data_IF_067348460527
#
_entry.id   IF_067348460527
#
_cell.length_a   1.000
_cell.length_b   1.000
_cell.length_c   1.000
_cell.angle_alpha   90.00
_cell.angle_beta   90.00
_cell.angle_gamma   90.00
#
_symmetry.space_group_name_H-M   'P 1'
#
loop_
_entity.id
_entity.type
_entity.pdbx_description
1 polymer ?
#
# COMPACT_ATOMS: atom_id res chain seq x y z
N UNK A 1 -14.52 -30.08 -21.65
CA UNK A 1 -13.60 -30.30 -20.17
C UNK A 1 -12.38 -29.22 -20.76
N UNK A 2 -12.40 -28.32 -20.88
CA UNK A 2 -11.11 -26.69 -21.46
C UNK A 2 -11.08 -26.15 -19.74
N UNK A 3 -10.18 -26.15 -19.04
CA UNK A 3 -10.29 -25.04 -18.00
C UNK A 3 -9.78 -24.15 -18.19
N UNK A 4 -11.00 -22.74 -19.15
CA UNK A 4 -10.40 -21.76 -18.78
C UNK A 4 -10.25 -20.74 -17.20
N UNK A 5 -8.85 -20.92 -17.00
CA UNK A 5 -8.69 -20.25 -15.89
C UNK A 5 -7.96 -18.94 -17.19
N UNK A 6 -8.54 -18.72 -17.21
CA UNK A 6 -7.83 -17.08 -18.06
C UNK A 6 -7.74 -16.64 -16.91
N UNK A 7 -5.81 -15.53 -16.53
CA UNK A 7 -5.96 -15.19 -15.67
C UNK A 7 -6.73 -13.76 -15.96
N UNK A 8 -8.06 -13.12 -14.92
CA UNK A 8 -8.59 -11.85 -15.33
C UNK A 8 -7.55 -11.13 -14.33
N UNK A 9 -6.60 -10.20 -15.24
CA UNK A 9 -6.17 -9.07 -14.16
C UNK A 9 -4.94 -8.44 -15.11
N UNK A 10 -4.07 -9.50 -15.73
CA UNK A 10 -2.69 -8.19 -16.28
C UNK A 10 -3.27 -7.77 -17.55
N UNK A 11 -4.20 -6.66 -17.24
CA UNK A 11 -4.25 -6.02 -18.28
C UNK A 11 -4.49 -4.56 -18.09
N UNK A 12 -5.22 -4.55 -16.90
CA UNK A 12 -5.96 -2.86 -16.67
C UNK A 12 -5.13 -2.40 -16.19
N UNK A 13 -4.14 -3.16 -14.70
CA UNK A 13 -3.28 -2.35 -13.82
C UNK A 13 -1.68 -2.20 -14.62
N UNK A 14 -1.81 -3.22 -15.49
CA UNK A 14 -0.55 -3.09 -16.82
C UNK A 14 -0.76 -2.31 -17.58
N UNK A 15 -2.02 -1.42 -17.92
CA UNK A 15 -2.25 -0.52 -18.89
C UNK A 15 -0.86 0.75 -18.69
N UNK A 16 -0.52 0.74 -16.87
CA UNK A 16 0.84 1.68 -16.99
C UNK A 16 2.00 1.28 -17.62
N UNK A 17 2.12 0.21 -17.93
CA UNK A 17 3.35 -0.26 -18.39
C UNK A 17 3.41 -0.42 -20.14
N UNK A 18 4.41 -0.03 -20.65
CA UNK A 18 3.74 0.33 -21.66
C UNK A 18 4.18 -0.94 -23.37
N UNK A 19 3.65 -1.21 -23.73
CA UNK A 19 3.02 -2.53 -24.34
C UNK A 19 4.44 -2.74 -25.20
N UNK A 20 5.58 -2.35 -25.49
CA UNK A 20 6.72 -2.60 -26.03
C UNK A 20 8.11 -2.82 -24.62
N UNK A 21 7.56 -3.14 -23.44
CA UNK A 21 8.60 -3.77 -22.19
C UNK A 21 7.49 -5.07 -21.97
N UNK A 22 6.14 -5.54 -22.71
CA UNK A 22 5.24 -6.63 -22.21
C UNK A 22 5.76 -7.85 -23.80
N UNK A 23 6.43 -8.63 -23.16
CA UNK A 23 6.87 -9.93 -24.26
C UNK A 23 5.79 -10.09 -24.86
N UNK A 24 5.73 -9.73 -26.25
CA UNK A 24 4.68 -10.31 -27.44
C UNK A 24 4.81 -11.84 -28.28
N UNK A 25 5.75 -12.09 -27.26
CA UNK A 25 6.19 -13.31 -27.95
C UNK A 25 5.94 -15.04 -26.12
N UNK A 26 5.69 -15.82 -26.20
CA UNK A 26 5.40 -16.68 -25.86
C UNK A 26 4.83 -17.67 -26.41
N UNK A 27 5.32 -18.36 -27.19
CA UNK A 27 4.36 -19.56 -27.76
C UNK A 27 3.65 -20.12 -26.59
N UNK A 28 2.54 -20.63 -26.11
CA UNK A 28 1.57 -20.91 -25.10
C UNK A 28 2.21 -22.90 -26.04
N UNK A 29 3.35 -22.86 -24.95
CA UNK A 29 3.00 -24.61 -24.82
C UNK A 29 2.36 -24.76 -23.59
N UNK A 30 1.51 -25.94 -23.70
CA UNK A 30 0.24 -26.84 -22.78
C UNK A 30 0.82 -27.08 -21.81
N UNK A 31 1.69 -26.12 -20.68
CA UNK A 31 1.27 -26.35 -19.06
C UNK A 31 1.64 -25.15 -18.39
N UNK A 32 0.56 -25.10 -17.60
CA UNK A 32 -0.03 -24.27 -16.36
C UNK A 32 0.69 -22.84 -16.50
N UNK A 33 -0.37 -22.21 -17.56
CA UNK A 33 -0.24 -20.76 -17.51
C UNK A 33 -0.27 -19.84 -16.68
N UNK A 34 -1.03 -20.20 -15.34
CA UNK A 34 -1.38 -19.52 -14.44
C UNK A 34 -0.63 -18.76 -13.19
N UNK A 35 0.93 -19.05 -13.29
CA UNK A 35 1.51 -19.01 -12.36
C UNK A 35 2.85 -18.31 -13.06
N UNK A 36 2.85 -18.21 -14.44
CA UNK A 36 4.49 -17.74 -14.06
C UNK A 36 4.61 -16.36 -14.34
N UNK A 37 5.45 -15.82 -13.79
CA UNK A 37 5.45 -14.39 -13.78
C UNK A 37 6.02 -13.60 -14.81
N UNK A 38 5.73 -12.79 -15.03
CA UNK A 38 5.85 -11.87 -16.59
C UNK A 38 7.41 -11.41 -16.46
N UNK A 39 7.79 -11.51 -17.26
CA UNK A 39 9.44 -11.02 -17.68
C UNK A 39 9.34 -10.09 -18.13
N UNK A 40 10.14 -8.70 -17.41
CA UNK A 40 10.14 -7.49 -18.05
C UNK A 40 11.25 -8.04 -18.54
N UNK A 41 11.36 -7.70 -20.22
CA UNK A 41 12.62 -7.98 -21.00
C UNK A 41 13.68 -6.41 -21.20
N UNK A 42 13.00 -5.34 -20.65
CA UNK A 42 14.06 -4.22 -21.37
C UNK A 42 15.34 -4.10 -20.42
N UNK A 43 16.18 -3.47 -20.63
CA UNK A 43 17.57 -3.52 -19.86
C UNK A 43 17.26 -2.73 -18.42
N UNK A 44 18.06 -3.08 -17.49
CA UNK A 44 17.31 -2.95 -15.61
C UNK A 44 17.34 -1.16 -15.52
N UNK A 45 18.12 -0.60 -16.39
CA UNK A 45 17.82 1.30 -16.16
C UNK A 45 16.76 1.36 -17.07
N UNK A 46 16.14 1.20 -17.87
CA UNK A 46 14.68 1.53 -18.37
C UNK A 46 13.48 0.64 -17.68
N UNK A 47 13.93 -0.32 -17.07
CA UNK A 47 12.87 -0.85 -16.20
C UNK A 47 12.57 -0.04 -15.05
N UNK A 48 13.71 0.78 -14.35
CA UNK A 48 13.86 0.96 -13.27
C UNK A 48 13.49 2.69 -13.89
N UNK A 49 13.48 3.51 -14.88
CA UNK A 49 12.70 4.67 -14.98
C UNK A 49 11.82 4.19 -15.06
N UNK A 50 10.87 3.35 -15.88
CA UNK A 50 9.75 3.41 -16.01
C UNK A 50 8.91 2.85 -14.66
N UNK A 51 9.34 1.99 -13.96
CA UNK A 51 9.30 2.24 -12.39
C UNK A 51 8.93 3.04 -11.50
N UNK A 52 9.67 4.08 -11.94
CA UNK A 52 9.63 5.48 -11.31
C UNK A 52 9.58 6.33 -11.83
N UNK A 53 8.92 6.08 -12.69
CA UNK A 53 7.11 7.29 -12.96
C UNK A 53 6.19 6.93 -13.24
N UNK A 54 6.39 5.66 -12.66
CA UNK A 54 4.73 4.93 -12.10
C UNK A 54 4.44 5.02 -10.79
N UNK A 55 5.52 5.23 -9.97
CA UNK A 55 5.84 5.25 -8.31
C UNK A 55 5.71 7.29 -8.51
N UNK A 56 5.89 7.94 -9.48
CA UNK A 56 5.78 9.46 -9.08
C UNK A 56 4.16 9.55 -9.44
N UNK A 57 3.70 8.94 -10.47
CA UNK A 57 2.45 8.94 -9.76
C UNK A 57 1.08 8.84 -8.69
N UNK A 58 2.11 8.03 -7.96
CA UNK A 58 1.78 7.19 -6.82
C UNK A 58 2.10 8.17 -5.54
N UNK A 59 3.24 9.45 -5.67
CA UNK A 59 3.28 10.06 -4.58
C UNK A 59 2.56 11.07 -4.77
N UNK A 60 1.80 11.89 -6.10
CA UNK A 60 0.93 12.94 -6.55
C UNK A 60 -0.16 12.71 -6.08
N UNK A 61 -0.46 10.75 -6.10
CA UNK A 61 -2.14 10.39 -5.86
C UNK A 61 -2.55 11.39 -4.26
N UNK A 62 -3.67 11.56 -4.75
CA UNK A 62 -4.54 11.86 -3.15
C UNK A 62 -5.19 10.58 -2.53
N UNK A 63 -5.04 11.15 -1.10
CA UNK A 63 -5.09 9.85 -0.34
C UNK A 63 -6.08 8.98 -0.51
N UNK A 64 -7.31 9.47 -0.74
CA UNK A 64 -8.19 8.63 -1.00
C UNK A 64 -7.87 7.39 -2.40
N UNK A 65 -7.23 7.87 -3.21
CA UNK A 65 -7.16 7.27 -4.59
C UNK A 65 -5.74 6.67 -4.58
N UNK A 66 -4.33 6.59 -3.04
CA UNK A 66 -3.51 6.15 -3.16
C UNK A 66 -3.05 4.72 -2.85
N UNK A 67 -4.04 3.74 -2.33
CA UNK A 67 -3.50 1.97 -2.56
C UNK A 67 -3.67 1.39 -3.46
N UNK A 68 -4.58 2.29 -4.50
CA UNK A 68 -4.88 1.68 -5.89
C UNK A 68 -3.33 2.06 -6.65
N UNK A 69 -3.05 3.31 -6.30
CA UNK A 69 -1.52 3.43 -7.21
C UNK A 69 -0.73 2.44 -7.30
N UNK A 70 -0.68 1.88 -5.72
CA UNK A 70 0.05 1.20 -5.04
C UNK A 70 0.03 -0.38 -5.62
N UNK A 71 -0.80 -0.72 -6.31
CA UNK A 71 -0.83 -2.15 -6.61
C UNK A 71 0.17 -2.21 -7.08
N UNK A 72 1.00 -2.32 -8.03
CA UNK A 72 2.23 -2.30 -8.54
C UNK A 72 2.90 -2.93 -7.26
N UNK A 73 2.97 -2.15 -5.91
CA UNK A 73 4.21 -2.85 -5.23
C UNK A 73 3.52 -4.52 -4.81
N UNK A 74 2.32 -5.02 -4.72
CA UNK A 74 1.55 -6.09 -4.26
C UNK A 74 2.26 -7.50 -5.51
N UNK A 75 2.67 -6.87 -6.90
CA UNK A 75 2.58 -6.99 -7.90
C UNK A 75 4.00 -7.55 -8.32
N UNK A 76 5.14 -7.01 -7.88
CA UNK A 76 6.36 -6.58 -8.80
C UNK A 76 7.09 -7.34 -7.27
N UNK A 77 8.17 -8.17 -7.67
CA UNK A 77 9.22 -9.17 -7.06
C UNK A 77 10.52 -8.40 -8.03
N UNK A 78 11.38 -8.23 -7.49
CA UNK A 78 13.07 -8.52 -8.31
C UNK A 78 13.63 -9.39 -8.09
N UNK A 79 13.39 -10.03 -9.33
CA UNK A 79 14.48 -10.85 -9.44
C UNK A 79 16.11 -11.50 -9.32
N UNK A 80 16.78 -11.89 -7.82
CA UNK A 80 17.92 -11.55 -7.73
C UNK A 80 18.98 -12.31 -8.88
N UNK A 81 18.29 -14.03 -8.75
CA UNK A 81 18.96 -14.35 -9.90
C UNK A 81 19.15 -13.49 -11.60
N UNK A 82 18.58 -13.13 -12.23
CA UNK A 82 18.32 -12.23 -13.54
C UNK A 82 18.74 -11.07 -13.34
N UNK A 83 18.92 -10.18 -12.25
CA UNK A 83 19.01 -8.82 -11.64
C UNK A 83 18.10 -8.15 -12.45
N UNK A 84 16.49 -8.52 -12.58
CA UNK A 84 15.59 -7.89 -13.06
C UNK A 84 13.88 -8.03 -12.54
N UNK A 85 13.32 -7.15 -12.61
CA UNK A 85 11.88 -7.19 -12.25
C UNK A 85 10.94 -8.22 -12.71
N UNK A 86 9.92 -8.34 -11.83
CA UNK A 86 9.11 -9.28 -12.20
C UNK A 86 8.01 -9.47 -12.17
N UNK A 87 6.66 -9.05 -13.02
CA UNK A 87 5.21 -8.98 -12.20
C UNK A 87 4.65 -10.60 -11.77
N UNK A 88 4.46 -10.53 -11.12
CA UNK A 88 3.82 -11.57 -10.38
C UNK A 88 2.13 -11.22 -10.14
N UNK A 89 1.48 -12.38 -10.21
CA UNK A 89 0.15 -12.33 -9.89
C UNK A 89 -0.14 -12.07 -8.64
N UNK A 90 -1.09 -11.28 -7.91
CA UNK A 90 -1.32 -11.42 -6.48
C UNK A 90 -2.97 -11.76 -6.19
N UNK A 91 -3.70 -12.91 -6.60
CA UNK A 91 -5.08 -12.60 -6.85
C UNK A 91 -5.99 -12.16 -5.92
N UNK A 92 -5.45 -12.25 -4.79
CA UNK A 92 -6.14 -11.76 -3.41
C UNK A 92 -5.93 -9.81 -3.18
N UNK A 93 -5.32 -9.50 -3.69
CA UNK A 93 -4.41 -7.97 -3.77
C UNK A 93 -4.79 -7.31 -4.96
N UNK A 94 -4.94 -8.38 -6.44
CA UNK A 94 -5.62 -7.70 -7.24
C UNK A 94 -7.53 -7.50 -7.61
N UNK A 95 -7.86 -8.53 -6.51
CA UNK A 95 -9.52 -8.78 -6.15
C UNK A 95 -9.72 -7.29 -5.52
N UNK A 96 -8.68 -7.06 -4.44
CA UNK A 96 -9.19 -6.28 -3.41
C UNK A 96 -8.81 -4.85 -4.04
N UNK A 97 -7.87 -4.01 -5.04
CA UNK A 97 -7.70 -2.85 -5.83
C UNK A 97 -9.00 -3.05 -6.52
N UNK A 98 -9.53 -3.92 -7.38
CA UNK A 98 -10.69 -3.90 -8.02
C UNK A 98 -11.85 -3.72 -7.60
N UNK A 99 -12.16 -3.76 -6.21
CA UNK A 99 -13.32 -3.76 -5.08
C UNK A 99 -13.12 -2.54 -4.52
N UNK A 100 -11.83 -2.26 -4.44
CA UNK A 100 -11.90 -0.43 -3.90
C UNK A 100 -12.33 0.44 -4.80
N UNK A 101 -11.74 0.16 -6.38
CA UNK A 101 -12.13 1.15 -7.07
C UNK A 101 -13.75 1.23 -7.43
N UNK A 102 -14.52 -0.37 -7.56
CA UNK A 102 -15.68 0.20 -7.31
C UNK A 102 -16.39 0.32 -6.48
N UNK A 103 -15.98 0.90 -5.40
CA UNK A 103 -16.48 1.30 -4.42
C UNK A 103 -16.48 2.80 -4.46
N UNK A 104 -14.73 3.74 -4.79
CA UNK A 104 -14.64 4.76 -5.07
C UNK A 104 -15.40 5.18 -6.23
N UNK A 105 -15.81 4.35 -7.42
CA UNK A 105 -16.84 4.96 -8.19
C UNK A 105 -18.25 4.99 -8.19
N UNK A 106 -18.59 4.27 -7.14
CA UNK A 106 -20.20 4.65 -6.34
C UNK A 106 -19.84 5.54 -5.38
N UNK A 107 -19.00 5.87 -5.00
CA UNK A 107 -19.38 7.07 -4.19
C UNK A 107 -18.83 8.26 -5.18
N UNK A 108 -17.76 8.33 -5.92
CA UNK A 108 -17.95 9.70 -6.67
C UNK A 108 -18.73 9.79 -7.24
N UNK A 109 -19.44 9.00 -8.26
CA UNK A 109 -20.51 9.59 -9.03
C UNK A 109 -22.19 9.19 -8.49
N UNK A 110 -22.20 9.01 -6.86
CA UNK A 110 -23.30 8.40 -6.39
C UNK A 110 -24.44 7.43 -7.06
N UNK A 111 -23.45 6.31 -7.66
CA UNK A 111 -24.33 4.97 -7.92
C UNK A 111 -24.70 4.58 -7.21
N UNK A 112 -26.18 4.46 -7.60
CA UNK A 112 -27.04 3.28 -6.69
C UNK A 112 -27.62 2.77 -7.54
N UNK A 113 -26.99 2.25 -8.78
CA UNK A 113 -27.48 1.21 -9.82
C UNK A 113 -26.51 0.89 -10.96
N UNK A 114 -26.51 0.18 -11.72
CA UNK A 114 -25.47 0.09 -12.70
C UNK A 114 -25.73 -0.35 -14.23
N UNK A 115 -27.67 -0.43 -14.10
CA UNK A 115 -27.91 -0.69 -14.97
C UNK A 115 -29.68 0.45 -15.15
N UNK A 116 -29.86 1.53 -16.22
CA UNK A 116 -31.39 2.02 -15.84
C UNK A 116 -32.54 1.61 -17.03
N UNK A 117 -33.45 1.48 -16.18
CA UNK A 117 -34.68 0.87 -16.98
C UNK A 117 -34.94 1.87 -18.23
N UNK A 118 -35.36 1.29 -19.41
CA UNK A 118 -35.53 2.32 -20.94
C UNK A 118 -36.67 1.88 -21.18
N UNK A 119 -37.34 2.96 -22.01
CA UNK A 119 -38.87 2.40 -22.92
C UNK A 119 -38.48 1.31 -23.35
N UNK A 120 -38.82 -0.08 -23.00
CA UNK A 120 -38.67 -1.01 -24.80
C UNK A 120 -39.07 -0.96 -25.32
N UNK A 121 -38.71 -1.11 -26.55
CA UNK A 121 -39.58 -1.73 -27.96
C UNK A 121 -39.41 -3.19 -27.99
N UNK A 122 -40.10 -3.33 -29.20
CA UNK A 122 -39.96 -5.00 -29.74
C UNK A 122 -38.78 -5.46 -29.79
N UNK A 123 -37.54 -4.94 -30.49
CA UNK A 123 -36.37 -5.26 -30.68
C UNK A 123 -35.03 -4.86 -29.10
N UNK A 124 -35.22 -3.52 -28.63
CA UNK A 124 -34.59 -2.85 -28.03
C UNK A 124 -34.73 -3.28 -26.52
N UNK A 125 -33.91 -3.94 -25.47
CA UNK A 125 -33.80 -4.26 -23.93
C UNK A 125 -34.33 -3.50 -23.38
N UNK A 126 -34.58 -3.47 -22.18
CA UNK A 126 -35.49 -3.04 -20.68
C UNK A 126 -34.60 -2.07 -19.93
N UNK A 127 -33.35 -2.56 -20.45
CA UNK A 127 -31.87 -2.20 -19.23
C UNK A 127 -31.33 -1.52 -19.69
N UNK A 128 -30.43 -0.68 -19.83
CA UNK A 128 -29.02 -0.64 -20.62
C UNK A 128 -27.64 0.14 -19.15
N UNK A 129 -26.74 0.09 -19.64
CA UNK A 129 -26.04 -0.10 -18.14
C UNK A 129 -25.28 1.82 -18.29
N UNK A 130 -25.61 1.92 -17.19
CA UNK A 130 -25.47 3.39 -16.57
C UNK A 130 -23.75 4.41 -17.09
N UNK A 131 -22.89 3.47 -17.11
CA UNK A 131 -21.54 3.92 -17.41
C UNK A 131 -20.81 2.40 -17.99
N UNK A 132 -20.32 2.39 -19.16
CA UNK A 132 -19.61 1.13 -19.77
C UNK A 132 -18.67 0.57 -18.92
N UNK A 133 -17.25 1.49 -18.11
CA UNK A 133 -16.72 1.40 -17.74
C UNK A 133 -16.14 0.86 -16.29
N UNK A 134 -17.79 1.30 -15.66
CA UNK A 134 -18.24 0.82 -14.48
C UNK A 134 -18.56 -0.50 -14.51
N UNK A 135 -19.19 -0.85 -15.46
CA UNK A 135 -20.09 -2.52 -16.17
C UNK A 135 -18.52 -3.34 -16.09
N UNK A 136 -17.46 -3.04 -16.87
CA UNK A 136 -16.68 -3.67 -17.11
C UNK A 136 -15.85 -3.96 -15.73
N UNK A 137 -15.87 -3.21 -14.96
CA UNK A 137 -14.98 -3.26 -13.36
C UNK A 137 -16.30 -4.25 -12.75
N UNK A 138 -17.11 -4.21 -12.56
CA UNK A 138 -18.01 -4.81 -12.14
C UNK A 138 -17.93 -6.18 -12.91
N UNK A 139 -17.84 -6.41 -13.66
CA UNK A 139 -17.68 -7.55 -14.07
C UNK A 139 -16.43 -8.71 -14.07
N UNK A 140 -15.55 -7.96 -14.25
CA UNK A 140 -14.56 -8.09 -13.58
C UNK A 140 -14.37 -8.42 -11.87
N UNK A 141 -15.21 -7.93 -11.14
CA UNK A 141 -15.29 -8.65 -9.72
C UNK A 141 -16.14 -9.73 -9.75
N UNK A 142 -17.08 -10.01 -10.59
CA UNK A 142 -17.82 -11.47 -10.62
C UNK A 142 -16.72 -12.09 -11.24
N UNK A 143 -16.43 -11.86 -11.88
CA UNK A 143 -15.13 -13.11 -12.27
C UNK A 143 -14.10 -13.33 -11.50
N UNK A 144 -13.44 -12.56 -10.42
CA UNK A 144 -12.84 -12.67 -9.36
C UNK A 144 -13.52 -13.27 -8.52
N UNK A 145 -14.80 -13.89 -8.49
CA UNK A 145 -15.69 -14.31 -7.30
C UNK A 145 -15.69 -13.65 -6.01
N UNK A 146 -16.15 -14.26 -4.92
CA UNK A 146 -16.43 -13.65 -4.01
C UNK A 146 -15.79 -14.36 -2.67
N UNK A 147 -14.86 -15.41 -2.52
CA UNK A 147 -14.25 -16.31 -1.68
C UNK A 147 -13.60 -14.89 -0.47
N UNK A 148 -13.38 -14.90 1.02
CA UNK A 148 -13.06 -14.63 1.45
C UNK A 148 -11.34 -14.65 1.47
N UNK A 149 -11.11 -13.01 1.68
CA UNK A 149 -9.72 -12.99 1.43
C UNK A 149 -9.08 -14.14 2.98
N UNK A 150 -7.43 -14.63 2.65
CA UNK A 150 -6.79 -15.50 3.68
C UNK A 150 -6.08 -14.62 4.13
N UNK A 151 -5.40 -13.47 3.20
CA UNK A 151 -3.62 -12.90 3.88
C UNK A 151 -3.92 -11.44 3.92
N UNK A 152 -5.11 -10.93 3.71
CA UNK A 152 -5.29 -9.35 3.55
C UNK A 152 -6.82 -8.82 4.45
N UNK A 153 -6.44 -7.83 5.38
CA UNK A 153 -8.08 -7.43 5.42
C UNK A 153 -8.10 -6.06 4.53
N UNK A 154 -9.34 -5.97 4.41
CA UNK A 154 -9.97 -4.41 3.62
C UNK A 154 -11.04 -4.23 3.95
N UNK A 155 -11.85 -3.17 4.41
CA UNK A 155 -13.04 -2.98 4.46
C UNK A 155 -13.75 -2.39 3.06
N UNK A 156 -13.31 -2.13 2.15
CA UNK A 156 -14.23 -2.93 0.66
C UNK A 156 -14.43 -3.92 0.67
N UNK A 157 -13.34 -4.71 0.70
CA UNK A 157 -13.86 -6.19 0.71
C UNK A 157 -14.47 -6.89 1.36
N UNK A 158 -14.98 -6.64 3.11
CA UNK A 158 -15.82 -6.67 4.04
C UNK A 158 -17.71 -5.89 3.50
N UNK A 159 -17.48 -4.77 3.02
CA UNK A 159 -18.99 -4.89 2.66
C UNK A 159 -19.16 -5.31 1.43
N UNK A 160 -17.84 -5.07 0.37
CA UNK A 160 -18.64 -6.47 -0.94
C UNK A 160 -18.76 -7.28 -0.88
N UNK A 161 -18.26 -8.27 0.37
CA UNK A 161 -18.65 -9.89 0.36
C UNK A 161 -20.22 -9.62 1.46
N UNK A 162 -20.44 -8.64 2.35
CA UNK A 162 -21.69 -8.61 3.05
C UNK A 162 -22.58 -8.35 2.14
N UNK A 163 -22.78 -7.11 1.70
CA UNK A 163 -23.81 -7.37 -0.12
C UNK A 163 -23.49 -8.67 -1.00
N UNK A 164 -22.38 -9.16 -1.04
CA UNK A 164 -22.80 -10.51 -1.73
C UNK A 164 -23.24 -11.47 -1.36
N UNK A 165 -23.54 -11.69 0.02
CA UNK A 165 -23.92 -12.17 0.86
C UNK A 165 -25.48 -12.19 1.03
N UNK A 166 -25.81 -11.25 1.37
CA UNK A 166 -27.47 -10.14 1.57
C UNK A 166 -28.27 -10.64 -0.01
N UNK A 167 -27.35 -10.03 -0.99
CA UNK A 167 -27.86 -10.97 -2.50
C UNK A 167 -27.69 -11.38 -2.91
N UNK A 168 -26.52 -11.14 -3.38
CA UNK A 168 -25.91 -12.53 -4.96
C UNK A 168 -26.17 -13.77 -4.70
N UNK A 169 -25.33 -13.99 -2.88
CA UNK A 169 -24.92 -15.47 -2.73
C UNK A 169 -26.27 -16.71 -2.84
N UNK A 170 -27.10 -16.35 -3.01
CA UNK A 170 -28.10 -17.57 -3.50
C UNK A 170 -28.63 -17.65 -4.93
N UNK A 171 -28.19 -16.95 -5.70
CA UNK A 171 -27.67 -16.70 -7.37
C UNK A 171 -27.05 -16.77 -8.30
N UNK A 172 -25.59 -16.81 -6.90
CA UNK A 172 -24.61 -16.65 -7.89
C UNK A 172 -23.84 -17.99 -8.18
N UNK A 173 -23.92 -18.25 -9.58
CA UNK A 173 -23.18 -19.53 -9.72
C UNK A 173 -22.02 -19.15 -10.95
N UNK A 174 -21.11 -20.20 -10.89
CA UNK A 174 -19.75 -20.22 -11.69
C UNK A 174 -20.32 -19.53 -13.46
N UNK A 175 -21.51 -19.41 -13.69
CA UNK A 175 -21.52 -18.65 -15.06
C UNK A 175 -22.12 -17.59 -14.90
N UNK A 176 -22.57 -17.10 -13.70
CA UNK A 176 -23.53 -16.04 -13.18
C UNK A 176 -23.06 -14.36 -13.98
N UNK A 177 -21.45 -14.50 -14.53
CA UNK A 177 -20.93 -13.26 -15.63
C UNK A 177 -21.09 -13.51 -16.60
N UNK A 178 -21.50 -14.40 -16.90
CA UNK A 178 -22.27 -14.50 -18.84
C UNK A 178 -23.82 -13.42 -18.63
N UNK A 179 -24.38 -13.49 -18.28
CA UNK A 179 -25.85 -13.16 -18.27
C UNK A 179 -26.04 -11.53 -18.32
N UNK A 180 -27.00 -11.38 -19.30
CA UNK A 180 -26.89 -10.26 -20.28
C UNK A 180 -28.34 -9.18 -19.42
N UNK A 181 -27.88 -8.20 -19.25
CA UNK A 181 -29.23 -6.96 -18.47
C UNK A 181 -30.98 -7.64 -18.26
N UNK A 182 -31.15 -8.34 -19.30
CA UNK A 182 -32.51 -8.67 -19.36
C UNK A 182 -32.71 -10.23 -18.81
N UNK A 183 -32.05 -10.77 -18.85
CA UNK A 183 -31.47 -12.18 -18.66
C UNK A 183 -33.11 -12.65 -17.24
N UNK A 184 -33.13 -13.81 -16.94
CA UNK A 184 -34.76 -14.04 -16.02
C UNK A 184 -33.41 -14.81 -15.46
N UNK A 185 -32.66 -14.49 -13.96
CA UNK A 185 -32.37 -15.50 -12.96
C UNK A 185 -33.02 -16.36 -12.36
N UNK A 186 -33.43 -17.50 -11.55
CA UNK A 186 -34.10 -18.18 -11.10
C UNK A 186 -33.34 -18.39 -9.60
N UNK A 187 -34.17 -18.53 -8.57
CA UNK A 187 -33.72 -18.89 -7.38
C UNK A 187 -34.43 -19.78 -6.69
N UNK A 188 -34.12 -20.92 -6.26
CA UNK A 188 -35.23 -22.12 -6.04
C UNK A 188 -34.95 -21.88 -3.87
N UNK A 189 -35.84 -21.37 -3.21
CA UNK A 189 -36.36 -21.25 -2.40
C UNK A 189 -35.93 -22.72 -1.40
N UNK A 190 -35.88 -23.11 0.13
CA UNK A 190 -36.16 -24.04 0.69
C UNK A 190 -37.34 -24.58 0.99
N UNK A 191 -38.44 -23.60 0.29
CA UNK A 191 -39.38 -23.98 0.62
C UNK A 191 -40.16 -24.97 -0.64
N UNK A 192 -39.44 -24.96 -1.36
CA UNK A 192 -39.93 -25.26 -2.78
C UNK A 192 -40.59 -24.01 -3.65
N UNK A 193 -40.67 -22.98 -3.39
CA UNK A 193 -40.96 -22.02 -4.06
C UNK A 193 -39.47 -20.84 -5.09
N UNK A 194 -40.28 -20.70 -6.33
CA UNK A 194 -38.84 -20.12 -7.53
C UNK A 194 -39.02 -18.94 -6.68
N UNK A 195 -38.54 -18.03 -6.80
CA UNK A 195 -38.10 -16.63 -6.89
C UNK A 195 -37.47 -15.95 -8.63
N UNK A 196 -37.91 -15.13 -8.80
CA UNK A 196 -37.19 -14.87 -10.45
C UNK A 196 -37.33 -13.40 -10.44
N UNK A 197 -35.90 -13.29 -10.89
CA UNK A 197 -35.61 -11.51 -11.05
C UNK A 197 -34.21 -11.16 -12.35
N UNK A 198 -34.93 -10.18 -12.65
CA UNK A 198 -34.28 -9.89 -13.76
C UNK A 198 -32.73 -9.33 -13.47
N UNK A 199 -31.85 -10.13 -14.61
CA UNK A 199 -30.08 -9.93 -14.05
C UNK A 199 -29.78 -8.33 -13.95
N UNK A 200 -29.87 -7.31 -14.31
CA UNK A 200 -30.34 -5.80 -14.25
C UNK A 200 -30.70 -5.70 -12.86
N UNK A 201 -31.92 -6.08 -12.65
CA UNK A 201 -32.59 -5.87 -11.24
C UNK A 201 -31.62 -6.24 -10.16
N UNK A 202 -31.09 -7.68 -10.29
CA UNK A 202 -30.28 -8.13 -9.04
C UNK A 202 -29.01 -7.26 -8.75
N UNK A 203 -28.20 -6.96 -10.01
CA UNK A 203 -27.01 -6.24 -9.80
C UNK A 203 -27.29 -4.67 -9.52
N UNK A 204 -28.41 -4.27 -9.79
CA UNK A 204 -28.69 -2.69 -9.48
C UNK A 204 -29.24 -2.95 -8.04
N UNK A 205 -29.79 -3.74 -6.98
CA UNK A 205 -29.75 -4.20 -5.98
C UNK A 205 -28.75 -4.56 -5.16
N UNK A 206 -27.69 -4.98 -5.66
CA UNK A 206 -26.39 -4.97 -4.99
C UNK A 206 -25.71 -3.74 -4.98
N UNK A 207 -25.73 -2.91 -6.25
CA UNK A 207 -24.81 -1.64 -6.21
C UNK A 207 -25.80 -1.07 -5.40
N UNK A 208 -27.19 -1.06 -4.76
CA UNK A 208 -28.01 -0.19 -4.13
C UNK A 208 -27.50 -0.80 -2.59
N UNK A 209 -27.00 -1.89 -2.34
CA UNK A 209 -26.80 -2.13 -0.79
C UNK A 209 -25.44 -1.81 -0.80
N UNK A 210 -24.44 -1.93 -1.81
CA UNK A 210 -22.74 -1.53 -1.52
C UNK A 210 -22.90 -0.30 -1.35
N UNK A 211 -23.86 0.91 -1.72
CA UNK A 211 -23.78 2.05 -1.69
C UNK A 211 -24.16 2.49 -0.37
N UNK A 212 -25.47 1.44 -0.34
CA UNK A 212 -25.31 1.92 1.71
C UNK A 212 -24.80 1.26 2.50
N UNK A 213 -24.06 0.53 2.28
CA UNK A 213 -23.27 0.16 2.82
C UNK A 213 -21.90 0.95 3.38
N UNK A 214 -21.15 1.76 2.29
CA UNK A 214 -20.54 2.69 2.27
C UNK A 214 -21.24 4.14 3.44
N UNK A 215 -22.26 4.15 3.28
CA UNK A 215 -23.06 5.06 4.16
C UNK A 215 -22.92 4.78 5.51
N UNK A 216 -22.87 2.99 6.01
CA UNK A 216 -22.80 2.81 7.13
C UNK A 216 -21.94 3.90 8.31
N UNK A 217 -21.72 3.68 9.52
CA UNK A 217 -21.37 4.27 10.70
C UNK A 217 -19.80 3.92 10.65
N UNK A 218 -19.65 2.17 10.64
CA UNK A 218 -18.29 1.93 10.48
C UNK A 218 -17.94 1.74 9.41
N UNK A 219 -18.26 1.65 8.56
CA UNK A 219 -17.24 1.80 7.42
C UNK A 219 -16.43 3.41 7.27
N UNK A 220 -17.34 4.61 7.24
CA UNK A 220 -16.97 5.77 7.31
C UNK A 220 -15.87 6.07 8.65
N UNK A 221 -16.13 4.82 9.55
CA UNK A 221 -15.35 5.57 11.18
C UNK A 221 -13.85 5.19 10.43
N UNK A 222 -14.31 3.71 9.89
CA UNK A 222 -12.38 3.34 9.51
C UNK A 222 -11.96 3.99 8.31
N UNK A 223 -12.79 4.66 7.62
CA UNK A 223 -12.32 5.17 6.64
C UNK A 223 -11.61 6.46 6.95
N UNK A 224 -12.44 7.23 8.12
CA UNK A 224 -11.67 8.40 8.62
C UNK A 224 -10.71 7.80 9.37
N UNK A 225 -10.91 6.89 10.36
CA UNK A 225 -9.38 6.58 11.38
C UNK A 225 -8.20 6.47 10.17
N UNK A 226 -8.33 5.56 9.15
CA UNK A 226 -7.21 5.34 8.46
C UNK A 226 -6.29 6.84 7.62
N UNK A 227 -6.99 7.91 7.12
CA UNK A 227 -7.40 9.08 6.63
C UNK A 227 -6.42 9.88 7.86
N UNK A 228 -6.75 9.96 9.04
CA UNK A 228 -6.10 10.88 10.60
C UNK A 228 -4.66 10.29 10.77
N UNK A 229 -4.87 8.80 10.69
CA UNK A 229 -4.10 7.89 10.93
C UNK A 229 -2.52 8.49 9.98
N UNK A 230 -2.83 8.28 9.02
CA UNK A 230 -1.53 8.88 7.60
C UNK A 230 -1.36 10.52 7.97
N UNK A 231 -2.41 11.74 7.98
CA UNK A 231 -2.15 12.40 8.60
C UNK A 231 -0.76 12.58 9.33
N UNK A 232 -1.68 12.17 10.78
CA UNK A 232 -0.82 12.53 11.77
C UNK A 232 0.42 11.69 11.67
N UNK A 233 0.72 10.41 11.15
CA UNK A 233 2.22 10.14 10.79
C UNK A 233 2.83 11.22 9.59
N UNK A 234 2.66 11.46 8.37
CA UNK A 234 3.02 12.61 7.73
C UNK A 234 3.54 13.87 8.86
N UNK A 235 2.56 14.18 9.37
CA UNK A 235 2.59 15.82 10.64
C UNK A 235 4.13 15.60 11.22
N UNK A 236 3.94 14.33 11.74
CA UNK A 236 4.98 14.05 13.06
C UNK A 236 5.77 13.55 12.83
N UNK A 237 6.53 13.33 11.09
CA UNK A 237 7.75 12.67 10.44
C UNK A 237 8.07 14.31 9.95
N UNK A 238 7.26 15.40 9.35
CA UNK A 238 7.36 17.03 8.99
C UNK A 238 8.40 17.54 10.36
N UNK A 239 7.32 17.40 11.13
CA UNK A 239 8.37 18.03 12.44
C UNK A 239 9.19 17.42 12.70
N UNK A 240 9.25 16.27 12.90
CA UNK A 240 10.79 15.43 13.13
C UNK A 240 12.12 16.24 11.95
N UNK A 241 11.92 16.03 10.57
CA UNK A 241 12.87 17.28 9.99
C UNK A 241 13.01 18.37 9.93
N UNK A 242 11.86 19.56 10.40
CA UNK A 242 12.06 20.57 10.39
C UNK A 242 12.56 20.68 11.93
N UNK A 243 12.35 20.01 12.92
CA UNK A 243 13.09 20.29 14.45
C UNK A 243 14.68 20.25 14.16
N UNK A 244 15.10 19.36 13.16
CA UNK A 244 16.97 19.14 13.23
C UNK A 244 17.01 20.25 12.27
N UNK A 245 16.21 20.23 10.95
CA UNK A 245 17.19 21.53 10.29
C UNK A 245 16.88 22.79 10.84
N UNK A 246 16.05 22.64 12.46
CA UNK A 246 15.97 24.18 12.71
C UNK A 246 17.27 24.86 13.43
N UNK A 247 18.07 23.49 13.77
CA UNK A 247 19.39 23.39 14.63
C UNK A 247 20.44 23.39 13.61
N UNK A 248 20.59 22.81 13.00
CA UNK A 248 21.46 21.85 11.77
C UNK A 248 21.31 22.76 10.40
N UNK A 249 22.13 23.73 9.93
CA UNK A 249 22.12 24.08 8.43
C UNK A 249 22.43 23.14 7.44
N UNK A 250 22.90 21.85 7.96
CA UNK A 250 23.16 20.84 7.13
C UNK A 250 23.13 19.86 7.55
N UNK A 251 22.41 18.28 6.73
CA UNK A 251 22.12 17.05 6.86
C UNK A 251 22.59 16.11 6.12
N UNK A 252 22.78 14.76 6.69
CA UNK A 252 22.74 13.79 5.87
C UNK A 252 22.05 13.08 5.91
N UNK A 253 20.89 12.56 5.15
CA UNK A 253 19.78 11.44 4.86
C UNK A 253 20.50 10.06 4.74
N UNK A 254 20.00 9.26 5.39
CA UNK A 254 20.41 8.21 5.03
C UNK A 254 19.02 6.52 5.27
N UNK A 255 18.44 6.45 4.33
CA UNK A 255 17.50 5.65 3.85
C UNK A 255 17.56 4.26 3.73
N UNK A 256 17.61 3.20 4.68
CA UNK A 256 17.95 2.35 4.68
C UNK A 256 16.58 1.08 5.04
N UNK A 257 16.42 0.08 4.37
CA UNK A 257 15.47 -0.86 4.78
C UNK A 257 15.96 -2.03 5.39
N UNK A 258 15.42 -2.45 6.65
CA UNK A 258 15.98 -3.53 7.12
C UNK A 258 15.09 -4.12 6.97
N UNK A 259 15.36 -5.65 7.02
CA UNK A 259 15.03 -6.41 6.27
C UNK A 259 15.12 -7.91 6.60
N UNK A 260 14.38 -9.72 7.13
CA UNK A 260 14.71 -10.49 7.37
C UNK A 260 15.32 -11.52 6.37
N UNK A 261 15.98 -12.25 6.32
CA UNK A 261 16.34 -13.55 5.75
C UNK A 261 15.57 -13.80 4.84
N UNK A 262 15.33 -14.57 3.34
CA UNK A 262 13.97 -15.32 2.98
C UNK A 262 13.11 -16.74 4.00
N UNK A 263 14.41 -17.30 4.87
CA UNK A 263 14.23 -18.28 5.60
C UNK A 263 13.49 -17.97 6.88
N UNK A 264 13.63 -16.49 7.51
CA UNK A 264 12.97 -16.22 8.58
C UNK A 264 11.56 -16.01 8.62
N UNK A 265 11.15 -16.10 9.76
CA UNK A 265 9.59 -15.77 9.90
C UNK A 265 9.33 -15.66 11.27
N UNK A 266 10.02 -14.20 11.88
CA UNK A 266 10.27 -13.85 13.56
C UNK A 266 8.47 -13.15 13.29
N UNK A 267 8.22 -13.65 14.92
CA UNK A 267 6.79 -13.10 15.45
C UNK A 267 6.78 -11.29 15.51
N UNK A 268 6.19 -10.77 15.84
CA UNK A 268 6.38 -9.19 15.61
C UNK A 268 6.94 -9.15 16.57
N UNK A 269 6.68 -9.29 17.71
CA UNK A 269 7.28 -9.15 18.86
C UNK A 269 8.92 -8.96 19.19
N UNK A 270 9.23 -10.43 18.38
CA UNK A 270 10.74 -9.95 18.12
C UNK A 270 11.15 -9.22 17.69
N UNK A 271 10.68 -8.78 16.09
CA UNK A 271 10.51 -7.85 14.80
C UNK A 271 10.64 -6.31 15.46
N UNK A 272 9.68 -6.07 17.01
CA UNK A 272 10.20 -5.16 17.34
C UNK A 272 11.09 -4.77 18.63
N UNK A 273 11.64 -6.10 18.92
CA UNK A 273 12.86 -6.20 20.15
C UNK A 273 14.04 -6.38 19.44
N UNK A 274 14.47 -6.64 18.32
CA UNK A 274 15.28 -6.64 17.01
C UNK A 274 15.62 -5.08 16.45
N UNK A 275 14.50 -4.23 16.38
CA UNK A 275 14.86 -2.93 16.00
C UNK A 275 15.13 -2.47 17.10
N UNK A 276 14.35 -1.88 18.04
CA UNK A 276 14.54 -1.78 19.67
C UNK A 276 16.07 -1.82 20.06
N UNK A 277 16.87 -3.15 19.79
CA UNK A 277 18.27 -3.38 19.67
C UNK A 277 19.03 -2.72 18.75
N UNK A 278 18.85 -3.13 17.63
CA UNK A 278 19.66 -2.23 16.68
C UNK A 278 19.68 -0.48 16.92
N UNK A 279 18.22 0.32 17.01
CA UNK A 279 18.88 1.66 17.16
C UNK A 279 19.36 1.75 18.59
N UNK A 280 19.33 1.09 19.77
CA UNK A 280 20.03 1.40 20.88
C UNK A 280 22.08 0.71 20.24
N UNK A 281 22.52 0.00 19.66
CA UNK A 281 23.52 0.04 18.96
C UNK A 281 23.68 1.23 18.45
N UNK A 282 22.78 1.80 17.18
CA UNK A 282 23.07 2.90 16.36
C UNK A 282 23.71 3.83 17.22
N UNK A 283 22.54 4.52 18.48
CA UNK A 283 22.55 5.40 19.29
C UNK A 283 24.20 5.63 20.04
N UNK A 284 24.50 4.33 20.29
CA UNK A 284 26.42 4.13 20.84
C UNK A 284 27.21 4.19 19.95
N UNK A 285 27.37 4.06 18.44
CA UNK A 285 27.54 4.45 17.38
C UNK A 285 27.84 5.68 17.13
N UNK A 286 29.26 6.55 17.97
CA UNK A 286 29.36 7.89 18.28
C UNK A 286 30.11 8.40 16.84
N UNK A 287 30.84 7.74 16.19
CA UNK A 287 30.92 8.04 14.28
C UNK A 287 29.63 8.66 13.73
N UNK A 288 28.37 7.79 13.95
CA UNK A 288 27.21 8.43 13.07
C UNK A 288 26.54 9.49 13.59
N UNK A 289 26.65 10.15 14.41
CA UNK A 289 26.34 11.50 15.12
C UNK A 289 24.59 11.76 14.33
N UNK A 290 23.84 10.41 14.68
CA UNK A 290 22.70 10.12 14.27
C UNK A 290 21.74 11.51 15.55
N UNK A 291 21.16 12.34 14.43
CA UNK A 291 20.30 13.64 15.30
C UNK A 291 18.80 13.11 15.62
N UNK A 292 18.25 12.11 14.91
CA UNK A 292 16.89 11.52 14.82
C UNK A 292 16.75 10.44 13.92
N UNK A 293 15.60 9.87 13.77
CA UNK A 293 15.42 8.87 12.98
C UNK A 293 13.54 8.51 12.71
N UNK A 294 13.24 8.54 11.57
CA UNK A 294 12.21 7.73 11.54
C UNK A 294 11.95 6.52 10.65
N UNK A 295 10.67 5.85 11.42
CA UNK A 295 10.88 4.24 10.51
C UNK A 295 8.94 3.87 10.27
N UNK A 296 8.94 2.95 9.46
CA UNK A 296 7.65 2.86 9.51
C UNK A 296 8.22 0.96 9.25
N UNK A 297 6.99 0.17 9.95
CA UNK A 297 7.24 -1.21 9.65
C UNK A 297 6.08 -1.67 9.01
N UNK A 298 6.57 -2.94 7.89
CA UNK A 298 5.53 -3.10 7.28
C UNK A 298 5.80 -4.62 6.68
N UNK A 299 4.47 -4.97 6.25
CA UNK A 299 4.97 -6.82 5.96
C UNK A 299 4.15 -7.21 4.73
N UNK A 300 4.89 -7.74 3.95
CA UNK A 300 4.68 -8.36 2.72
C UNK A 300 5.06 -9.49 2.66
N UNK A 301 4.39 -10.89 1.81
CA UNK A 301 4.03 -12.34 2.05
C UNK A 301 5.67 -12.59 1.40
N UNK A 302 6.17 -12.06 0.86
CA UNK A 302 7.48 -12.72 0.25
C UNK A 302 8.77 -12.23 1.17
N UNK A 303 8.58 -10.74 1.50
CA UNK A 303 9.59 -10.39 2.16
C UNK A 303 9.57 -10.29 4.22
N UNK A 304 8.61 -11.10 4.49
CA UNK A 304 7.78 -10.91 5.64
C UNK A 304 7.46 -9.24 6.38
N UNK A 305 8.20 -9.49 7.68
CA UNK A 305 8.51 -8.25 8.27
C UNK A 305 9.71 -7.18 7.81
N UNK A 306 9.55 -5.81 7.62
CA UNK A 306 10.69 -5.22 7.29
C UNK A 306 10.36 -3.94 7.77
N UNK A 307 11.47 -3.12 7.96
CA UNK A 307 11.55 -1.65 8.23
C UNK A 307 11.60 -0.62 7.29
N UNK A 308 11.13 0.34 6.89
CA UNK A 308 11.34 1.98 6.06
C UNK A 308 12.22 2.10 7.06
N UNK A 309 13.47 2.79 7.34
CA UNK A 309 14.18 3.65 8.02
C UNK A 309 14.83 4.70 7.21
N UNK A 310 14.67 6.19 7.90
CA UNK A 310 15.04 7.34 7.76
C UNK A 310 15.69 7.61 8.63
N UNK A 311 17.52 7.85 8.55
CA UNK A 311 18.23 8.36 9.99
C UNK A 311 18.59 9.55 9.23
N UNK A 312 18.90 10.89 10.27
CA UNK A 312 18.94 11.85 9.70
C UNK A 312 20.42 12.37 10.57
N UNK A 313 21.41 12.31 10.03
CA UNK A 313 23.04 12.62 10.68
C UNK A 313 23.35 14.21 10.52
N UNK A 314 24.44 14.27 11.54
CA UNK A 314 24.98 16.08 11.69
C UNK A 314 25.68 15.49 9.84
N UNK A 315 25.26 17.08 9.18
CA UNK A 315 25.87 16.82 8.23
C UNK A 315 27.64 17.98 8.20
N UNK A 316 27.63 18.50 9.32
CA UNK A 316 29.14 19.05 9.79
C UNK A 316 29.95 17.83 10.09
N UNK A 317 29.91 16.73 10.12
CA UNK A 317 30.37 15.47 10.82
C UNK A 317 30.67 14.60 9.52
N UNK A 318 29.65 15.06 8.18
CA UNK A 318 29.87 13.70 7.38
C UNK A 318 29.10 14.32 5.88
N UNK A 319 29.95 13.22 4.78
CA UNK A 319 29.25 13.59 3.70
C UNK A 319 29.16 12.52 2.84
N UNK A 320 29.42 11.26 3.59
CA UNK A 320 28.93 9.89 2.40
C UNK A 320 27.94 9.54 3.04
N UNK A 321 26.93 9.29 2.27
CA UNK A 321 25.80 9.01 2.88
C UNK A 321 25.37 7.49 2.37
N UNK A 322 26.11 7.44 1.18
CA UNK A 322 26.35 5.70 1.18
C UNK A 322 27.09 4.64 1.92
N UNK A 323 27.94 5.17 2.69
CA UNK A 323 28.63 4.96 3.81
C UNK A 323 28.14 4.88 4.99
N UNK A 324 27.68 5.85 5.42
CA UNK A 324 26.93 5.84 6.61
C UNK A 324 25.62 4.76 6.46
N UNK A 325 24.56 4.76 5.33
CA UNK A 325 24.09 3.58 5.17
C UNK A 325 24.16 2.75 5.28
N UNK A 326 25.23 2.20 4.70
CA UNK A 326 26.11 0.75 4.91
C UNK A 326 26.61 0.45 6.43
N UNK A 327 26.99 1.70 6.79
CA UNK A 327 27.39 1.72 8.40
C UNK A 327 25.94 0.92 9.49
N UNK A 328 24.86 1.86 8.99
CA UNK A 328 23.84 1.48 9.78
C UNK A 328 23.03 -0.17 9.21
N UNK A 329 23.52 -0.02 8.11
CA UNK A 329 22.69 -1.86 7.80
C UNK A 329 23.89 -2.86 8.39
N UNK A 330 24.96 -2.77 8.40
CA UNK A 330 25.85 -3.23 9.26
C UNK A 330 25.82 -3.76 10.59
N UNK A 331 24.98 -2.50 11.26
CA UNK A 331 24.44 -2.84 12.81
C UNK A 331 23.10 -3.82 12.84
N UNK A 332 22.10 -3.65 11.72
CA UNK A 332 21.31 -4.67 11.84
C UNK A 332 21.70 -5.63 11.60
N UNK A 333 22.51 -6.46 10.90
CA UNK A 333 22.81 -7.31 10.36
C UNK A 333 23.35 -8.08 11.23
N UNK A 334 24.33 -7.08 12.37
CA UNK A 334 24.82 -7.50 13.81
C UNK A 334 24.24 -7.99 14.98
N UNK A 335 22.47 -7.10 14.91
CA UNK A 335 21.58 -7.67 15.09
C UNK A 335 21.12 -9.24 15.21
N UNK A 336 21.00 -9.05 13.74
CA UNK A 336 20.09 -10.54 13.51
C UNK A 336 20.66 -11.51 13.40
N UNK A 337 22.20 -11.29 12.91
CA UNK A 337 22.81 -12.37 12.68
C UNK A 337 23.25 -12.22 11.05
N UNK A 338 23.51 -13.90 10.57
CA UNK A 338 24.06 -13.95 8.98
C UNK A 338 22.65 -14.29 8.51
N UNK A 339 21.21 -13.99 9.03
CA UNK A 339 20.16 -14.02 8.11
C UNK A 339 19.81 -12.69 8.02
N UNK A 340 20.44 -11.68 8.79
CA UNK A 340 20.11 -10.30 8.57
C UNK A 340 20.58 -9.50 7.42
N UNK A 341 19.50 -9.14 6.88
CA UNK A 341 19.58 -8.28 5.01
C UNK A 341 19.00 -6.69 5.72
N UNK A 342 19.88 -5.89 4.86
CA UNK A 342 19.46 -4.26 4.28
C UNK A 342 19.39 -3.52 2.85
N UNK A 343 18.65 -3.00 2.85
CA UNK A 343 18.43 -2.54 1.30
C UNK A 343 19.03 -0.68 1.30
N UNK A 344 19.91 -0.30 0.86
CA UNK A 344 20.90 0.72 1.03
C UNK A 344 20.31 1.89 -0.08
N UNK A 345 18.99 2.26 -0.17
CA UNK A 345 18.24 2.96 -1.10
C UNK A 345 19.63 4.36 -1.27
N UNK A 346 20.43 4.87 -0.49
CA UNK A 346 21.45 6.15 -1.32
C UNK A 346 22.67 5.75 -2.22
N UNK A 347 22.36 4.14 -2.00
CA UNK A 347 23.13 3.29 -3.64
C UNK A 347 22.01 3.97 -4.95
N UNK A 348 20.87 3.73 -5.01
CA UNK A 348 20.21 4.11 -5.79
C UNK A 348 19.26 5.82 -6.33
N UNK A 349 19.63 6.23 -4.79
CA UNK A 349 19.56 7.76 -5.48
C UNK A 349 20.75 8.44 -6.16
N UNK A 350 22.05 7.68 -6.08
CA UNK A 350 23.15 7.95 -6.59
C UNK A 350 23.09 7.29 -8.12
N UNK A 351 22.66 6.52 -8.68
CA UNK A 351 22.83 5.91 -9.66
C UNK A 351 21.75 6.04 -10.24
N UNK A 352 20.61 7.34 -10.01
CA UNK A 352 19.99 7.97 -10.82
C UNK A 352 18.45 7.43 -11.06
N UNK A 353 18.50 6.56 -9.84
CA UNK A 353 17.68 5.33 -9.54
C UNK A 353 16.27 6.29 -9.21
N UNK A 354 16.29 7.43 -8.64
CA UNK A 354 15.06 8.31 -8.19
C UNK A 354 15.07 9.73 -8.90
N UNK A 355 14.31 10.14 -9.48
CA UNK A 355 13.96 11.41 -10.15
C UNK A 355 14.00 12.46 -9.58
N UNK A 356 13.32 12.75 -8.00
CA UNK A 356 13.31 13.61 -7.15
C UNK A 356 14.14 12.73 -5.95
N UNK A 357 15.06 13.17 -5.80
CA UNK A 357 16.56 12.97 -5.06
C UNK A 357 16.01 13.34 -3.74
N UNK A 358 15.47 12.79 -2.83
CA UNK A 358 15.04 13.35 -1.25
C UNK A 358 16.42 13.12 -0.26
N UNK A 359 17.16 12.02 -0.52
CA UNK A 359 17.96 11.68 0.40
C UNK A 359 19.79 11.89 0.03
N UNK A 360 20.34 11.74 1.30
CA UNK A 360 21.57 12.32 0.76
C UNK A 360 21.96 13.38 1.57
N UNK A 361 22.79 14.46 1.47
CA UNK A 361 23.34 15.79 1.59
C UNK A 361 21.76 16.75 1.58
N UNK A 362 21.63 17.38 2.54
CA UNK A 362 20.16 18.39 2.66
C UNK A 362 21.06 19.70 3.33
N UNK A 363 20.89 20.77 2.52
CA UNK A 363 21.30 21.97 3.40
C UNK A 363 19.12 22.80 3.45
N UNK A 364 19.71 23.63 4.95
CA UNK A 364 18.49 24.10 4.99
C UNK A 364 18.08 25.24 4.28
N UNK A 365 18.92 25.79 3.45
CA UNK A 365 18.19 26.25 2.27
C UNK A 365 17.68 25.99 1.42
N UNK A 366 18.02 24.67 0.84
CA UNK A 366 17.23 24.32 -0.15
C UNK A 366 16.53 23.36 0.12
N UNK A 367 15.26 24.23 -0.59
CA UNK A 367 13.52 24.08 -0.12
C UNK A 367 12.96 22.97 -1.22
N UNK A 368 14.11 22.96 -2.53
CA UNK A 368 13.23 21.68 -3.22
C UNK A 368 13.81 20.09 -2.69
N UNK A 369 15.11 20.33 -2.46
CA UNK A 369 14.99 19.19 -1.74
C UNK A 369 14.85 18.70 -0.30
N UNK A 370 14.18 19.19 0.12
CA UNK A 370 13.55 19.48 1.56
C UNK A 370 12.02 18.93 1.26
N UNK A 371 11.38 19.30 -0.12
CA UNK A 371 10.47 18.93 -0.91
C UNK A 371 10.25 17.80 -1.21
N UNK A 372 11.16 17.09 -1.84
CA UNK A 372 11.56 15.69 -2.70
C UNK A 372 12.06 14.81 -1.00
N UNK A 373 12.17 15.15 -0.12
CA UNK A 373 12.28 14.29 1.59
C UNK A 373 11.22 14.42 1.93
N UNK A 374 10.05 15.51 2.30
CA UNK A 374 8.93 14.95 2.35
C UNK A 374 7.85 14.20 1.67
N UNK A 375 8.05 14.21 0.15
CA UNK A 375 7.37 13.28 -0.66
C UNK A 375 7.60 12.39 -0.19
N UNK A 376 9.30 11.49 -0.31
CA UNK A 376 9.75 10.60 0.14
C UNK A 376 8.87 9.91 1.17
N UNK A 377 9.55 10.67 2.33
CA UNK A 377 8.67 10.22 3.56
C UNK A 377 7.23 9.97 3.29
N UNK A 378 6.06 10.97 2.81
CA UNK A 378 4.49 10.71 2.53
C UNK A 378 4.42 9.62 2.01
N UNK A 379 4.93 8.59 1.34
CA UNK A 379 5.26 7.16 0.81
C UNK A 379 4.67 6.35 1.48
N UNK A 380 5.69 6.55 2.91
CA UNK A 380 5.62 5.60 3.81
C UNK A 380 4.34 5.19 4.96
N UNK A 381 4.06 7.10 4.81
CA UNK A 381 2.92 7.14 5.65
C UNK A 381 1.78 6.55 4.91
N UNK A 382 1.60 6.56 3.95
CA UNK A 382 0.33 6.27 3.27
C UNK A 382 0.22 4.93 3.30
N UNK A 383 1.24 4.27 2.73
CA UNK A 383 1.20 2.34 2.12
C UNK A 383 0.09 2.05 2.83
N UNK A 384 -0.11 1.36 3.45
CA UNK A 384 -1.33 0.89 4.34
C UNK A 384 -2.94 1.13 4.22
N UNK A 385 -2.88 2.04 3.02
CA UNK A 385 -4.66 3.01 3.54
C UNK A 385 -5.77 2.47 3.41
N UNK A 386 -5.74 0.47 2.55
CA UNK A 386 -6.58 0.64 2.51
C UNK A 386 -6.54 -1.06 2.66
N UNK A 387 -5.38 -1.61 2.13
CA UNK A 387 -4.84 -2.91 2.64
C UNK A 387 -3.70 -3.16 3.92
N UNK A 388 -4.33 -3.96 4.98
CA UNK A 388 -3.36 -4.57 5.63
C UNK A 388 -2.69 -6.31 5.87
N UNK A 389 -2.04 -6.52 6.10
CA UNK A 389 -1.93 -8.35 5.75
C UNK A 389 -2.59 -8.72 7.21
N UNK A 390 -2.89 -9.60 7.62
CA UNK A 390 -3.53 -10.63 8.61
C UNK A 390 -2.56 -10.89 9.31
N UNK A 391 -1.80 -11.13 9.17
CA UNK A 391 -0.67 -11.48 10.28
C UNK A 391 -0.52 -10.44 11.20
N UNK A 392 -0.35 -8.95 10.44
CA UNK A 392 0.05 -8.22 11.70
C UNK A 392 -1.17 -7.91 12.94
N UNK A 393 -2.52 -7.82 12.09
CA UNK A 393 -3.79 -7.71 13.43
C UNK A 393 -3.46 -8.96 14.02
N UNK A 394 -3.28 -9.75 13.61
CA UNK A 394 -3.34 -11.30 14.85
C UNK A 394 -2.31 -10.88 15.24
N UNK A 395 -0.91 -10.39 15.29
CA UNK A 395 0.42 -10.22 16.04
C UNK A 395 -0.21 -8.83 17.31
N UNK A 396 -0.93 -8.07 16.67
CA UNK A 396 -1.27 -7.10 17.06
C UNK A 396 -2.47 -7.65 18.46
N UNK A 397 -3.27 -8.08 17.92
CA UNK A 397 -4.18 -8.54 19.14
C UNK A 397 -3.58 -9.56 20.15
N UNK A 398 -2.90 -10.85 19.51
CA UNK A 398 -2.12 -11.58 20.79
C UNK A 398 -1.21 -10.57 21.35
N UNK A 399 -0.80 -9.51 20.95
CA UNK A 399 0.00 -8.78 21.94
C UNK A 399 -0.72 -7.65 23.18
N UNK A 400 -2.00 -7.71 22.61
CA UNK A 400 -3.04 -6.60 23.55
C UNK A 400 -3.59 -7.59 24.75
N UNK A 401 -3.93 -9.48 24.46
CA UNK A 401 -4.15 -10.09 25.09
C UNK A 401 -3.14 -10.24 26.11
N UNK A 402 -1.76 -10.60 25.95
CA UNK A 402 -0.73 -10.64 26.46
C UNK A 402 -0.31 -9.41 28.02
N UNK A 403 -1.09 -8.31 27.84
CA UNK A 403 -0.19 -7.12 28.40
C UNK A 403 -1.42 -6.46 29.27
N UNK A 404 -2.56 -6.79 29.13
CA UNK A 404 -4.10 -6.87 29.81
C UNK A 404 -4.06 -4.94 29.65
N UNK A 405 -3.38 -4.12 28.54
CA UNK A 405 -3.80 -2.55 28.34
C UNK A 405 -4.27 -2.05 27.03
N UNK A 406 -5.13 -1.77 27.41
CA UNK A 406 -6.47 -1.59 26.12
C UNK A 406 -5.91 -0.10 25.17
N UNK A 407 -4.68 0.70 25.65
CA UNK A 407 -4.08 1.99 25.51
C UNK A 407 -3.01 1.76 24.62
N UNK A 408 -2.39 0.14 24.23
CA UNK A 408 -1.81 -0.20 23.53
C UNK A 408 -1.76 0.05 21.41
N UNK A 409 -1.16 1.24 21.38
CA UNK A 409 -1.28 1.55 19.82
C UNK A 409 0.05 1.03 19.51
N UNK A 410 0.14 -0.06 18.71
CA UNK A 410 0.74 -0.29 18.02
C UNK A 410 1.47 0.69 16.96
N UNK A 411 2.79 1.02 17.53
CA UNK A 411 3.74 2.05 16.52
C UNK A 411 4.13 1.36 15.59
N UNK A 412 2.91 1.07 14.23
CA UNK A 412 3.83 0.61 13.25
C UNK A 412 4.31 1.77 12.14
N UNK A 413 4.61 3.20 12.98
CA UNK A 413 5.27 4.17 12.84
C UNK A 413 5.63 4.91 14.19
N UNK A 414 7.41 4.72 14.00
CA UNK A 414 7.83 5.98 15.26
C UNK A 414 9.14 7.05 15.02
N UNK A 415 9.00 8.24 15.39
CA UNK A 415 10.08 9.12 15.49
C UNK A 415 11.13 9.00 16.89
N UNK A 416 12.18 9.53 16.51
CA UNK A 416 12.97 10.04 17.63
C UNK A 416 13.88 11.20 17.20
N UNK A 417 14.28 12.04 18.45
CA UNK A 417 14.86 13.00 18.17
C UNK A 417 15.97 13.05 18.91
N UNK A 418 16.87 13.15 19.14
CA UNK A 418 18.22 13.49 20.35
C UNK A 418 17.95 14.68 20.94
N UNK A 419 18.41 14.27 22.37
CA UNK A 419 17.76 14.64 23.33
C UNK A 419 18.10 16.16 23.45
N UNK A 420 19.52 16.32 22.59
CA UNK A 420 20.01 17.58 23.08
C UNK A 420 19.67 18.92 21.50
N UNK A 421 19.06 17.57 20.75
CA UNK A 421 18.10 18.66 19.39
C UNK A 421 16.25 18.60 19.98
N UNK A 422 16.39 18.46 20.91
CA UNK A 422 14.87 18.37 21.74
C UNK A 422 15.23 19.59 22.79
N UNK A 423 15.70 19.76 23.61
CA UNK A 423 16.16 20.31 25.06
C UNK A 423 16.10 22.04 24.79
N UNK A 424 16.27 22.47 23.44
CA UNK A 424 16.37 24.33 23.12
C UNK A 424 14.88 24.64 22.72
N UNK A 425 14.20 24.01 22.28
CA UNK A 425 12.32 24.80 22.23
C UNK A 425 11.99 25.33 23.19
N UNK A 426 12.61 24.78 24.23
CA UNK A 426 12.07 25.01 25.56
C UNK A 426 12.61 26.53 26.33
N UNK A 427 13.43 26.77 25.88
CA UNK A 427 13.59 28.30 26.56
C UNK A 427 14.43 29.57 25.18
N UNK A 428 13.08 30.38 24.93
CA UNK A 428 13.43 31.15 24.35
C UNK A 428 12.44 32.57 24.81
N UNK A 429 12.94 33.13 25.44
CA UNK A 429 12.87 34.82 26.21
C UNK A 429 11.30 34.78 27.07
N UNK A 430 11.76 34.28 28.59
CA UNK A 430 11.39 35.47 29.55
C UNK A 430 12.32 36.27 30.13
N UNK A 431 12.72 37.47 29.50
CA UNK A 431 13.15 38.09 30.10
C UNK A 431 13.45 39.37 28.95
N UNK A 432 12.93 39.95 28.76
CA UNK A 432 13.21 41.31 28.46
C UNK A 432 12.77 42.24 29.20
N UNK A 433 12.95 43.20 30.07
CA UNK A 433 12.56 44.14 31.45
C UNK A 433 11.48 45.20 30.69
N UNK A 434 10.38 44.94 31.99
CA UNK A 434 10.01 46.70 31.97
C UNK A 434 10.87 47.02 33.56
N UNK A 435 11.24 47.85 33.49
CA UNK A 435 11.75 48.69 34.35
C UNK A 435 10.53 50.55 33.75
N UNK A 436 9.94 50.73 34.32
CA UNK A 436 9.67 52.11 34.54
C UNK A 436 8.43 52.39 35.38
N UNK A 437 9.27 52.58 36.76
CA UNK A 437 7.99 53.75 37.53
C UNK A 437 9.09 53.87 39.10
#
# INVERSE_FOLDING_TARGET
>A
MSNNQTPALAHEYLTQVPEHFLNQQTEITDTDSSNQPIQITAPLEEQQSLLNSMYEECFNAADDQHSSSLALDYLLDFNTEYNQYEIRSNPEAEKIFSEIELVKQILKHNYVQAYRKIKGTLYHGWYEPIDKKFIELLKQILIQGFDPLEHYDCEHHKIVMQAYNEILKGYFHADFYLHYPNDIIQLRNTDGTITSICYAELINLFIERLYLLTQEKEFKYQQKKRRERSQYQQKVATECVDTILAKHSRIVIARVDFRYGKTQNPELAQVKADLITCLRYLKRTSNLRILGYLWKLEFAEKTGYHYHCFFFLDGRKHSQDIKLAQQIGEVWKRVIGDEGTYYNCNIDAHNGKYKDVGIGTLHRSDKQKYEYLIKAIRYITKRDQFIVHKRIKQDEENEQNLRNDKAYFIRVFGKNIAKDVAIKMGKSLKNTGQKEA
#
